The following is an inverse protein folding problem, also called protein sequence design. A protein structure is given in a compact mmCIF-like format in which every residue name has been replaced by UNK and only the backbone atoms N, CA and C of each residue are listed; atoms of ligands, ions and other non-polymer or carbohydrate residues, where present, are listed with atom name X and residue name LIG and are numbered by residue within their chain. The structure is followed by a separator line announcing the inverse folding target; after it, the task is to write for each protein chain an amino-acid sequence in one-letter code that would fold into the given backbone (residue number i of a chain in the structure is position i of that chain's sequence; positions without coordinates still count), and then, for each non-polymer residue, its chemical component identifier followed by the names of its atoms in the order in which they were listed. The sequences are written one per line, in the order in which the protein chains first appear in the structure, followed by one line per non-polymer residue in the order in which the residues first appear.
data_IF_463238853686
#
_entry.id   IF_463238853686
#
_cell.length_a   1.000
_cell.length_b   1.000
_cell.length_c   1.000
_cell.angle_alpha   90.00
_cell.angle_beta   90.00
_cell.angle_gamma   90.00
#
_symmetry.space_group_name_H-M   'P 1'
#
loop_
_entity.id
_entity.type
_entity.pdbx_description
1 polymer ?
#
# COMPACT_ATOMS: atom_id res chain seq x y z
N UNK A 1 22.46 5.78 -37.46
CA UNK A 1 21.97 6.88 -36.71
C UNK A 1 21.55 7.09 -37.82
N UNK A 2 20.10 7.73 -37.80
CA UNK A 2 19.16 8.63 -38.73
C UNK A 2 18.02 9.42 -38.34
N UNK A 3 18.72 10.76 -38.12
CA UNK A 3 17.88 11.58 -37.78
C UNK A 3 16.29 11.25 -38.28
N UNK A 4 15.36 11.27 -37.60
CA UNK A 4 14.31 11.10 -37.95
C UNK A 4 13.46 12.34 -37.75
N UNK A 5 12.94 12.92 -38.82
CA UNK A 5 12.31 13.63 -38.28
C UNK A 5 10.31 13.42 -38.08
N UNK A 6 9.93 12.24 -39.11
CA UNK A 6 8.72 11.76 -39.29
C UNK A 6 8.83 10.43 -39.79
N UNK A 7 8.44 9.48 -38.90
CA UNK A 7 8.69 7.90 -39.21
C UNK A 7 6.96 7.67 -39.58
N UNK A 8 6.36 7.55 -40.04
CA UNK A 8 4.76 7.06 -40.38
C UNK A 8 4.21 5.52 -40.40
N UNK A 9 2.77 5.12 -39.98
CA UNK A 9 2.84 3.94 -39.88
C UNK A 9 3.49 2.72 -40.16
N UNK A 10 3.86 1.78 -39.40
CA UNK A 10 4.73 0.29 -39.82
C UNK A 10 3.80 -0.91 -39.37
N UNK A 11 4.51 -1.55 -40.23
CA UNK A 11 3.40 -2.69 -40.06
C UNK A 11 3.78 -4.08 -39.17
N UNK A 12 4.64 -5.19 -39.79
CA UNK A 12 5.72 -6.12 -39.11
C UNK A 12 6.89 -5.64 -39.32
N UNK A 13 7.68 -5.29 -37.96
CA UNK A 13 9.06 -5.05 -38.18
C UNK A 13 9.73 -6.48 -37.32
N UNK A 14 10.70 -6.52 -37.62
CA UNK A 14 11.96 -7.42 -36.68
C UNK A 14 13.16 -6.94 -35.78
N UNK A 15 13.38 -5.55 -36.17
CA UNK A 15 14.00 -5.07 -35.45
C UNK A 15 14.19 -3.13 -36.07
N UNK A 16 14.67 -2.05 -35.49
CA UNK A 16 14.31 -1.08 -35.46
C UNK A 16 15.05 -0.07 -34.12
N UNK A 17 16.13 0.06 -34.80
CA UNK A 17 16.90 1.65 -33.94
C UNK A 17 16.86 2.76 -34.11
N UNK A 18 16.21 3.79 -33.52
CA UNK A 18 16.24 4.88 -33.61
C UNK A 18 17.02 5.88 -32.36
N UNK A 19 17.64 6.84 -33.17
CA UNK A 19 17.92 7.86 -32.53
C UNK A 19 17.93 9.37 -32.58
N UNK A 20 17.61 10.36 -31.98
CA UNK A 20 16.99 11.73 -32.28
C UNK A 20 15.55 11.73 -32.91
N UNK A 21 15.00 11.42 -32.72
CA UNK A 21 13.35 11.56 -33.64
C UNK A 21 12.62 12.39 -32.95
N UNK A 22 11.55 12.86 -33.58
CA UNK A 22 10.45 14.14 -33.31
C UNK A 22 9.44 13.29 -32.94
N UNK A 23 8.87 12.49 -34.13
CA UNK A 23 7.57 11.96 -34.62
C UNK A 23 7.52 10.21 -34.99
N UNK A 24 7.41 9.45 -34.02
CA UNK A 24 7.52 8.11 -34.58
C UNK A 24 5.87 7.38 -34.52
N UNK A 25 5.40 7.11 -35.80
CA UNK A 25 4.41 6.62 -35.89
C UNK A 25 3.68 5.71 -35.58
N UNK A 26 2.03 4.91 -35.70
CA UNK A 26 1.95 3.95 -34.86
C UNK A 26 2.45 2.53 -35.50
N UNK A 27 2.44 1.49 -34.77
CA UNK A 27 3.11 0.34 -35.55
C UNK A 27 2.38 -0.73 -35.12
N UNK A 28 1.99 -2.17 -35.66
CA UNK A 28 1.88 -3.18 -35.80
C UNK A 28 2.25 -4.17 -34.91
N UNK A 29 3.43 -4.73 -35.03
CA UNK A 29 4.18 -6.22 -34.77
C UNK A 29 5.52 -5.90 -34.24
N UNK A 30 6.07 -5.61 -33.88
CA UNK A 30 7.74 -5.36 -33.49
C UNK A 30 8.17 -6.10 -32.52
N UNK A 31 9.26 -6.88 -33.02
CA UNK A 31 10.13 -7.75 -32.50
C UNK A 31 11.32 -7.09 -31.54
N UNK A 32 11.82 -6.23 -31.99
CA UNK A 32 12.88 -5.50 -31.32
C UNK A 32 13.05 -3.69 -31.28
N UNK A 33 12.52 -2.74 -30.14
CA UNK A 33 12.93 -1.46 -30.76
C UNK A 33 13.71 -1.02 -30.01
N UNK A 34 14.98 -0.49 -30.02
CA UNK A 34 15.99 0.70 -29.19
C UNK A 34 15.57 1.82 -29.47
N UNK A 35 15.25 2.68 -28.76
CA UNK A 35 15.02 4.39 -29.00
C UNK A 35 16.08 4.83 -28.13
N UNK A 36 16.50 6.30 -28.74
CA UNK A 36 17.32 7.42 -27.67
C UNK A 36 16.91 8.79 -28.06
N UNK A 37 16.47 10.02 -27.27
CA UNK A 37 16.57 11.25 -27.90
C UNK A 37 15.32 11.40 -28.70
N UNK A 38 14.11 10.62 -28.14
CA UNK A 38 13.16 10.75 -29.11
C UNK A 38 11.98 11.20 -28.17
N UNK A 39 11.31 12.17 -29.26
CA UNK A 39 9.57 12.95 -28.88
C UNK A 39 8.90 11.93 -29.62
N UNK A 40 7.45 12.16 -29.11
CA UNK A 40 6.07 11.85 -29.57
C UNK A 40 6.06 10.12 -30.41
N UNK A 41 6.02 9.58 -29.81
CA UNK A 41 6.20 8.20 -30.43
C UNK A 41 4.82 7.27 -29.56
N UNK A 42 3.75 7.40 -30.94
CA UNK A 42 3.04 7.04 -30.93
C UNK A 42 2.38 5.15 -30.51
N UNK A 43 1.29 5.03 -30.66
CA UNK A 43 0.43 3.64 -30.56
C UNK A 43 1.10 2.57 -30.77
N UNK A 44 1.44 1.59 -29.87
CA UNK A 44 2.07 0.28 -30.68
C UNK A 44 0.87 -1.20 -30.46
N UNK A 45 0.57 -2.34 -31.10
CA UNK A 45 -0.05 -3.24 -31.15
C UNK A 45 0.27 -4.22 -30.18
N UNK A 46 1.55 -5.04 -30.94
CA UNK A 46 2.33 -6.01 -30.17
C UNK A 46 3.89 -5.78 -29.86
N UNK A 47 4.46 -5.39 -29.12
CA UNK A 47 6.55 -5.54 -28.91
C UNK A 47 6.46 -6.61 -27.92
N UNK A 48 7.67 -7.12 -28.59
CA UNK A 48 8.49 -8.31 -27.76
C UNK A 48 9.61 -7.48 -26.56
N UNK A 49 10.28 -6.73 -27.47
CA UNK A 49 11.56 -5.75 -26.55
C UNK A 49 11.59 -4.56 -26.83
N UNK A 50 10.99 -3.55 -25.80
CA UNK A 50 11.36 -2.30 -25.98
C UNK A 50 12.55 -1.63 -24.34
N UNK A 51 13.51 -1.14 -25.61
CA UNK A 51 14.67 -0.24 -24.88
C UNK A 51 15.00 1.18 -25.05
N UNK A 52 14.04 2.40 -24.12
CA UNK A 52 14.37 3.92 -24.60
C UNK A 52 15.06 4.28 -23.06
N UNK A 53 15.71 5.17 -23.98
CA UNK A 53 16.40 6.41 -22.61
C UNK A 53 16.30 7.94 -23.34
N UNK A 54 15.78 8.84 -22.27
CA UNK A 54 15.94 9.75 -22.87
C UNK A 54 14.82 10.39 -23.80
N UNK A 55 13.46 10.05 -23.45
CA UNK A 55 12.18 10.02 -24.11
C UNK A 55 11.29 10.53 -23.57
N UNK A 56 10.33 11.56 -24.54
CA UNK A 56 9.50 12.69 -23.89
C UNK A 56 7.80 11.62 -23.63
N UNK A 57 7.57 11.59 -24.97
CA UNK A 57 6.14 10.72 -24.97
C UNK A 57 5.99 9.53 -25.51
N UNK A 58 5.74 8.70 -24.83
CA UNK A 58 5.29 7.57 -25.29
C UNK A 58 3.64 7.23 -25.40
N UNK A 59 3.27 6.67 -26.47
CA UNK A 59 1.76 6.60 -26.51
C UNK A 59 1.70 5.16 -25.95
N UNK A 60 0.05 4.57 -26.15
CA UNK A 60 -0.39 3.76 -25.45
C UNK A 60 0.21 2.34 -26.42
N UNK A 61 0.51 0.75 -25.64
CA UNK A 61 0.88 -0.06 -26.36
C UNK A 61 -0.52 -1.43 -25.63
N UNK A 62 -0.42 -2.25 -26.52
CA UNK A 62 -1.37 -3.63 -26.98
C UNK A 62 -0.96 -4.69 -25.74
N UNK A 63 0.16 -5.15 -26.11
CA UNK A 63 0.99 -6.02 -25.73
C UNK A 63 2.32 -5.75 -25.82
N UNK A 64 3.06 -6.28 -24.22
CA UNK A 64 4.30 -5.75 -24.43
C UNK A 64 5.12 -6.69 -23.45
N UNK A 65 6.27 -7.56 -23.95
CA UNK A 65 6.71 -8.78 -23.12
C UNK A 65 7.69 -8.08 -22.65
N UNK A 66 8.62 -6.93 -22.90
CA UNK A 66 9.85 -6.42 -21.83
C UNK A 66 9.99 -4.97 -22.50
N UNK A 67 10.03 -4.39 -20.82
CA UNK A 67 10.15 -3.09 -21.58
C UNK A 67 11.73 -2.22 -20.09
N UNK A 68 12.40 -1.78 -21.06
CA UNK A 68 13.24 -1.22 -20.48
C UNK A 68 13.28 0.67 -20.58
N UNK A 69 12.86 1.19 -19.39
CA UNK A 69 13.29 2.92 -19.67
C UNK A 69 13.90 3.18 -18.89
N UNK A 70 14.57 4.10 -19.08
CA UNK A 70 15.68 5.44 -18.19
C UNK A 70 15.53 6.61 -18.62
N UNK A 71 14.86 7.60 -18.01
CA UNK A 71 14.96 9.14 -18.24
C UNK A 71 13.13 9.58 -19.02
N UNK A 72 12.22 9.03 -18.79
CA UNK A 72 10.70 9.27 -19.46
C UNK A 72 10.11 9.83 -18.75
N UNK A 73 9.35 10.76 -19.57
CA UNK A 73 8.39 12.05 -18.97
C UNK A 73 7.07 11.27 -19.42
N UNK A 74 6.38 11.09 -20.24
CA UNK A 74 5.31 10.28 -20.06
C UNK A 74 5.35 8.85 -21.15
N UNK A 75 4.69 8.19 -20.27
CA UNK A 75 4.49 6.30 -20.95
C UNK A 75 2.73 6.59 -20.84
N UNK A 76 2.60 6.25 -21.75
CA UNK A 76 0.54 6.10 -21.87
C UNK A 76 0.67 4.60 -21.40
N UNK A 77 -1.10 4.81 -21.00
CA UNK A 77 -1.63 2.97 -21.33
C UNK A 77 -0.85 1.78 -21.92
N UNK A 78 -0.91 0.78 -20.81
CA UNK A 78 -0.96 -0.34 -21.55
C UNK A 78 -1.49 -1.35 -21.48
N UNK A 79 -2.19 -2.42 -22.25
CA UNK A 79 -2.82 -3.58 -21.91
C UNK A 79 -2.60 -4.48 -21.19
N UNK A 80 -1.50 -5.18 -21.58
CA UNK A 80 -0.56 -6.20 -21.17
C UNK A 80 0.53 -6.12 -20.97
N UNK A 81 1.40 -6.49 -19.99
CA UNK A 81 2.83 -5.80 -19.73
C UNK A 81 3.79 -7.12 -18.69
N UNK A 82 4.57 -8.11 -19.36
CA UNK A 82 4.83 -9.03 -18.48
C UNK A 82 6.38 -8.32 -17.63
N UNK A 83 6.88 -8.18 -17.77
CA UNK A 83 8.34 -7.21 -17.65
C UNK A 83 8.01 -5.75 -17.53
N UNK A 84 8.09 -4.49 -16.81
CA UNK A 84 8.94 -3.33 -17.27
C UNK A 84 9.87 -3.02 -15.55
N UNK A 85 11.11 -2.53 -16.37
CA UNK A 85 11.77 -2.14 -15.39
C UNK A 85 12.67 -0.55 -15.67
N UNK A 86 12.36 -0.07 -15.01
CA UNK A 86 12.19 1.75 -15.01
C UNK A 86 13.10 2.59 -14.30
N UNK A 87 13.64 4.12 -14.62
CA UNK A 87 14.51 4.57 -13.66
C UNK A 87 14.08 5.85 -14.27
N UNK A 88 13.90 6.74 -13.53
CA UNK A 88 14.00 8.38 -13.68
C UNK A 88 12.64 8.64 -14.54
N UNK A 89 11.96 8.21 -14.02
CA UNK A 89 10.34 8.50 -14.64
C UNK A 89 9.39 9.78 -13.73
N UNK A 90 8.51 10.24 -14.87
CA UNK A 90 7.88 11.12 -14.22
C UNK A 90 5.86 10.53 -14.15
N UNK A 91 5.74 10.18 -15.47
CA UNK A 91 4.08 10.04 -15.10
C UNK A 91 3.85 8.76 -16.30
N UNK A 92 3.07 7.80 -15.23
CA UNK A 92 3.05 6.36 -16.09
C UNK A 92 1.59 6.61 -16.23
N UNK A 93 0.72 5.85 -17.33
CA UNK A 93 -0.35 5.67 -17.44
C UNK A 93 -0.94 4.49 -16.87
N UNK A 94 -1.97 4.40 -17.56
CA UNK A 94 -3.36 2.87 -16.53
C UNK A 94 -2.61 2.11 -17.06
N UNK A 95 -2.54 0.93 -16.67
CA UNK A 95 -2.17 -0.71 -16.70
C UNK A 95 -3.35 -1.85 -16.42
N UNK A 96 -3.61 -2.62 -17.94
CA UNK A 96 -4.19 -3.58 -17.47
C UNK A 96 -4.26 -4.67 -16.64
N UNK A 97 -3.22 -5.33 -17.15
CA UNK A 97 -2.35 -6.35 -16.20
C UNK A 97 -0.63 -6.47 -16.65
N UNK A 98 -0.56 -6.29 -15.77
CA UNK A 98 1.25 -6.07 -14.61
C UNK A 98 1.81 -7.37 -14.27
N UNK A 99 2.77 -8.00 -15.12
CA UNK A 99 3.29 -9.58 -14.26
C UNK A 99 4.15 -8.95 -13.21
N UNK A 100 5.50 -7.71 -13.65
CA UNK A 100 6.42 -7.78 -13.09
C UNK A 100 6.73 -6.23 -13.34
N UNK A 101 6.74 -5.52 -12.16
CA UNK A 101 7.54 -3.90 -12.12
C UNK A 101 8.34 -4.05 -11.50
N UNK A 102 9.42 -3.21 -11.66
CA UNK A 102 11.13 -2.85 -11.05
C UNK A 102 10.86 -1.19 -11.34
N UNK A 103 10.82 -0.29 -10.44
CA UNK A 103 11.18 1.13 -10.96
C UNK A 103 12.28 1.72 -9.48
N UNK A 104 12.74 2.71 -9.72
CA UNK A 104 13.72 3.64 -8.90
C UNK A 104 13.69 4.84 -9.58
N UNK A 105 12.98 5.61 -8.46
CA UNK A 105 12.46 7.15 -9.12
C UNK A 105 11.52 7.59 -9.86
N UNK A 106 10.02 7.42 -9.58
CA UNK A 106 8.45 7.87 -10.08
C UNK A 106 8.25 8.81 -9.37
N UNK A 107 7.84 9.69 -10.55
CA UNK A 107 6.62 10.70 -9.70
C UNK A 107 5.18 10.17 -9.46
N UNK A 108 4.65 9.79 -10.29
CA UNK A 108 3.62 9.54 -10.69
C UNK A 108 3.27 7.94 -11.45
N UNK A 109 2.93 6.74 -10.98
CA UNK A 109 2.25 5.40 -11.26
C UNK A 109 0.73 5.39 -10.95
N UNK A 110 0.69 5.41 -12.20
CA UNK A 110 -1.18 5.55 -12.84
C UNK A 110 -2.05 4.33 -12.18
N UNK A 111 -3.19 3.90 -12.63
CA UNK A 111 -3.83 3.12 -11.83
C UNK A 111 -3.31 1.65 -13.12
N UNK A 112 -3.43 0.09 -12.31
CA UNK A 112 -3.46 -0.88 -12.24
C UNK A 112 -4.54 -1.76 -12.05
N UNK A 113 -5.31 -2.71 -13.14
CA UNK A 113 -6.52 -3.49 -12.88
C UNK A 113 -5.75 -4.93 -11.54
N UNK A 114 -4.73 -5.00 -12.60
CA UNK A 114 -3.75 -6.46 -12.30
C UNK A 114 -2.39 -6.48 -11.99
N UNK A 115 -1.87 -6.33 -11.13
CA UNK A 115 -0.39 -6.26 -10.71
C UNK A 115 -0.09 -7.58 -9.92
N UNK A 116 1.24 -8.54 -10.61
CA UNK A 116 1.23 -9.46 -9.79
C UNK A 116 2.73 -8.99 -8.67
N UNK A 117 3.89 -8.73 -9.16
CA UNK A 117 4.89 -8.23 -8.21
C UNK A 117 5.10 -6.92 -8.63
N UNK A 118 5.09 -6.10 -7.67
CA UNK A 118 5.93 -4.64 -7.80
C UNK A 118 6.90 -4.43 -6.74
N UNK A 119 7.95 -3.55 -7.23
CA UNK A 119 8.97 -3.14 -6.54
C UNK A 119 9.16 -1.69 -6.70
N UNK A 120 9.32 -0.75 -5.56
CA UNK A 120 9.70 0.60 -5.92
C UNK A 120 10.46 0.88 -4.70
N UNK A 121 12.17 1.70 -5.19
CA UNK A 121 13.03 2.49 -4.15
C UNK A 121 12.06 3.28 -3.57
N UNK A 122 11.60 4.53 -4.91
CA UNK A 122 11.20 5.74 -4.23
C UNK A 122 10.07 6.02 -5.36
N UNK A 123 8.74 6.46 -4.84
CA UNK A 123 7.98 7.03 -5.21
C UNK A 123 7.12 7.97 -5.13
N UNK A 124 6.55 9.19 -5.54
CA UNK A 124 5.81 10.14 -5.27
C UNK A 124 4.16 9.29 -4.87
N UNK A 125 3.27 9.60 -5.94
CA UNK A 125 2.23 8.97 -5.88
C UNK A 125 2.04 7.61 -6.66
N UNK A 126 1.81 6.79 -5.65
CA UNK A 126 1.43 5.28 -6.31
C UNK A 126 -0.04 5.18 -6.58
N UNK A 127 -0.75 5.34 -7.77
CA UNK A 127 -2.32 5.00 -8.08
C UNK A 127 -2.90 3.80 -8.25
N UNK A 128 -4.31 3.60 -7.79
CA UNK A 128 -5.45 2.93 -7.42
C UNK A 128 -4.87 1.32 -7.98
N UNK A 129 -4.84 -0.03 -7.22
CA UNK A 129 -5.03 -1.12 -8.18
C UNK A 129 -6.22 -1.89 -7.45
N UNK A 130 -6.66 -2.88 -8.39
CA UNK A 130 -7.63 -3.36 -8.03
C UNK A 130 -7.26 -4.70 -7.46
N UNK A 131 -6.29 -5.44 -8.26
CA UNK A 131 -5.79 -6.86 -7.61
C UNK A 131 -4.22 -6.50 -7.50
N UNK A 132 -3.19 -6.81 -6.38
CA UNK A 132 -1.73 -6.99 -6.35
C UNK A 132 -1.51 -8.13 -5.29
N UNK A 133 -0.82 -8.56 -5.77
CA UNK A 133 -0.26 -9.91 -5.13
C UNK A 133 1.30 -9.84 -3.88
N UNK A 134 2.03 -8.96 -4.75
CA UNK A 134 3.22 -8.54 -3.50
C UNK A 134 3.56 -7.01 -4.25
N UNK A 135 2.78 -6.09 -3.24
CA UNK A 135 4.25 -4.76 -3.02
C UNK A 135 5.36 -4.99 -2.18
N UNK A 136 6.76 -4.69 -2.67
CA UNK A 136 7.84 -3.85 -1.95
C UNK A 136 8.07 -2.33 -2.59
N UNK A 137 7.59 -1.42 -1.22
CA UNK A 137 8.18 -0.47 -1.46
C UNK A 137 9.09 0.13 -0.39
N UNK A 138 10.49 1.08 -0.38
CA UNK A 138 11.10 1.64 0.26
C UNK A 138 10.48 2.48 0.56
N UNK A 139 10.44 3.98 -0.27
CA UNK A 139 9.66 5.13 -0.01
C UNK A 139 8.44 5.03 -0.62
N UNK A 140 7.57 6.19 -0.34
CA UNK A 140 6.28 6.26 -0.91
C UNK A 140 5.74 7.77 -0.36
N UNK A 141 5.17 8.80 -1.05
CA UNK A 141 3.90 9.90 -0.35
C UNK A 141 3.01 8.88 -0.24
N UNK A 142 2.00 8.99 -1.52
CA UNK A 142 0.84 8.98 -1.57
C UNK A 142 0.75 7.13 -2.13
N UNK A 143 0.00 6.26 -1.22
CA UNK A 143 -0.18 5.46 -2.32
C UNK A 143 -2.04 5.30 -2.48
N UNK A 144 -2.61 5.17 -3.64
CA UNK A 144 -4.16 5.12 -3.73
C UNK A 144 -4.80 3.57 -2.94
N UNK A 145 -5.92 3.88 -3.65
CA UNK A 145 -6.90 2.34 -2.94
C UNK A 145 -6.33 1.37 -3.71
N UNK A 146 -6.56 0.10 -2.53
CA UNK A 146 -6.47 -1.03 -3.55
C UNK A 146 -7.88 -1.93 -2.90
N UNK A 147 -8.14 -2.73 -4.44
CA UNK A 147 -9.25 -3.90 -4.16
C UNK A 147 -8.86 -4.80 -3.31
N UNK A 148 -7.97 -5.68 -3.47
CA UNK A 148 -7.07 -6.81 -2.97
C UNK A 148 -5.90 -6.60 -3.19
N UNK A 149 -5.05 -7.19 -1.78
CA UNK A 149 -3.93 -7.38 -1.28
C UNK A 149 -3.15 -8.24 -0.92
N UNK A 150 -2.26 -9.12 -1.20
CA UNK A 150 -1.83 -10.18 -0.71
C UNK A 150 -0.64 -9.95 0.25
N UNK A 151 0.54 -9.18 -0.53
CA UNK A 151 1.39 -8.58 0.55
C UNK A 151 1.77 -7.60 0.11
N UNK A 152 2.01 -6.60 1.34
CA UNK A 152 2.81 -5.37 1.14
C UNK A 152 3.93 -5.21 2.22
N UNK A 153 4.79 -4.59 1.86
CA UNK A 153 6.24 -4.69 2.91
C UNK A 153 6.41 -3.00 2.19
N UNK A 154 6.21 -2.02 3.37
CA UNK A 154 6.90 -0.61 3.07
C UNK A 154 7.86 -0.70 3.92
N UNK A 155 9.04 0.90 4.15
CA UNK A 155 9.67 1.01 4.88
C UNK A 155 8.67 1.98 5.63
N UNK A 156 8.85 3.01 4.46
CA UNK A 156 8.14 4.62 4.76
C UNK A 156 7.15 4.64 4.13
N UNK A 157 5.94 5.32 4.53
CA UNK A 157 5.21 5.94 3.83
C UNK A 157 4.03 6.99 4.31
N UNK A 158 3.64 8.16 3.70
CA UNK A 158 3.00 9.30 4.15
C UNK A 158 1.55 8.49 4.13
N UNK A 159 0.54 8.55 3.19
CA UNK A 159 -0.49 8.18 3.09
C UNK A 159 -0.79 6.90 2.43
N UNK A 160 -1.41 6.06 2.83
CA UNK A 160 -1.96 4.30 2.31
C UNK A 160 -3.29 4.79 2.59
N UNK A 161 -3.74 4.48 1.39
CA UNK A 161 -5.00 4.58 0.66
C UNK A 161 -6.03 3.43 1.11
N UNK A 162 -7.55 3.22 1.27
CA UNK A 162 -8.19 2.14 1.71
C UNK A 162 -8.02 0.95 1.25
N UNK A 163 -7.92 -0.47 1.58
CA UNK A 163 -7.72 -1.18 0.83
C UNK A 163 -9.33 -2.42 0.98
N UNK A 164 -9.76 -2.93 0.49
CA UNK A 164 -10.97 -3.89 0.44
C UNK A 164 -10.79 -5.13 1.24
N UNK A 165 -9.27 -5.81 0.87
CA UNK A 165 -9.18 -7.13 1.33
C UNK A 165 -7.69 -6.93 1.36
N UNK A 166 -6.60 -7.49 2.76
CA UNK A 166 -5.47 -7.32 2.59
C UNK A 166 -4.88 -8.54 4.01
N UNK A 167 -4.06 -9.79 2.58
CA UNK A 167 -3.56 -10.60 4.20
C UNK A 167 -2.77 -10.34 4.82
N UNK A 168 -1.15 -9.69 4.37
CA UNK A 168 -0.32 -9.19 5.22
C UNK A 168 0.03 -8.21 5.14
N UNK A 169 0.20 -6.64 5.61
CA UNK A 169 1.01 -6.12 5.77
C UNK A 169 2.08 -6.01 6.95
N UNK A 170 3.04 -5.21 6.53
CA UNK A 170 3.67 -4.79 7.00
C UNK A 170 4.54 -3.14 6.86
N UNK A 171 4.80 -2.12 7.86
CA UNK A 171 5.02 -1.02 7.63
C UNK A 171 5.93 -0.61 8.66
N UNK A 172 6.94 -0.17 8.29
CA UNK A 172 7.80 0.80 9.43
C UNK A 172 7.38 1.90 10.34
N UNK A 173 7.42 2.75 8.89
CA UNK A 173 7.28 4.36 9.28
C UNK A 173 5.90 4.74 8.79
N UNK A 174 4.49 4.78 9.32
CA UNK A 174 3.47 5.50 8.41
C UNK A 174 2.59 6.47 9.24
N UNK A 175 2.61 8.08 8.29
CA UNK A 175 1.71 8.99 8.47
C UNK A 175 0.11 8.42 9.13
N UNK A 176 -0.23 7.85 7.94
CA UNK A 176 -1.79 8.20 7.60
C UNK A 176 -1.98 6.56 6.98
N UNK A 177 -2.74 5.30 7.74
CA UNK A 177 -3.47 4.32 6.92
C UNK A 177 -4.70 4.45 7.51
N UNK A 178 -5.09 4.46 5.95
CA UNK A 178 -6.57 4.07 5.47
C UNK A 178 -7.41 3.11 5.79
N UNK A 179 -8.57 3.15 5.97
CA UNK A 179 -9.60 2.20 6.26
C UNK A 179 -9.22 0.65 5.45
N UNK A 180 -9.70 -0.44 6.28
CA UNK A 180 -9.85 -1.86 5.50
C UNK A 180 -10.84 -2.40 6.24
N UNK A 181 -11.51 -3.33 4.99
CA UNK A 181 -12.34 -4.03 5.14
C UNK A 181 -12.20 -5.51 6.32
N UNK A 182 -11.33 -6.48 5.33
CA UNK A 182 -11.13 -7.11 6.41
C UNK A 182 -8.95 -7.42 6.10
N UNK A 183 -8.86 -7.54 6.99
CA UNK A 183 -6.49 -7.74 7.17
C UNK A 183 -6.78 -8.94 8.12
N UNK A 184 -6.11 -9.67 7.41
CA UNK A 184 -5.47 -10.65 8.40
C UNK A 184 -4.51 -10.79 9.38
N UNK A 185 -3.02 -10.35 8.41
CA UNK A 185 -2.23 -9.88 9.41
C UNK A 185 -1.47 -8.17 9.49
N UNK A 186 -1.41 -7.62 10.69
CA UNK A 186 -0.58 -6.34 10.27
C UNK A 186 0.03 -6.58 11.79
N UNK A 187 1.52 -6.08 11.09
CA UNK A 187 2.74 -5.55 11.74
C UNK A 187 3.11 -4.07 11.59
N UNK A 188 2.71 -3.38 12.47
CA UNK A 188 3.07 -1.78 12.31
C UNK A 188 4.65 -1.60 13.43
N UNK A 189 5.43 -0.93 12.91
CA UNK A 189 6.28 -0.14 13.93
C UNK A 189 6.10 1.39 13.46
N UNK A 190 6.26 2.41 14.92
CA UNK A 190 6.07 3.82 14.58
C UNK A 190 4.58 4.59 13.43
N UNK A 191 3.72 4.47 14.10
CA UNK A 191 2.34 5.10 12.64
C UNK A 191 1.64 6.14 13.64
N UNK A 192 1.64 7.10 13.26
CA UNK A 192 1.00 8.19 13.83
C UNK A 192 -0.58 8.06 13.60
N UNK A 193 -1.45 8.07 12.55
CA UNK A 193 -2.84 8.04 12.43
C UNK A 193 -3.51 6.55 11.44
N UNK A 194 -3.96 5.42 12.08
CA UNK A 194 -4.54 4.11 11.61
C UNK A 194 -6.23 4.43 11.23
N UNK A 195 -6.85 4.47 10.38
CA UNK A 195 -8.06 4.21 10.20
C UNK A 195 -8.69 2.84 10.83
N UNK A 196 -10.25 3.15 10.43
CA UNK A 196 -11.50 2.10 10.64
C UNK A 196 -10.80 0.82 10.04
N UNK A 197 -11.06 -0.54 10.85
CA UNK A 197 -11.08 -1.67 10.63
C UNK A 197 -12.30 -2.28 10.58
N UNK A 198 -12.49 -3.42 9.44
CA UNK A 198 -13.99 -4.12 9.60
C UNK A 198 -14.09 -5.43 10.55
N UNK A 199 -12.61 -5.81 10.02
CA UNK A 199 -12.33 -7.11 10.56
C UNK A 199 -10.53 -7.19 10.32
N UNK A 200 -10.12 -8.33 11.72
CA UNK A 200 -8.60 -8.20 12.06
C UNK A 200 -8.63 -8.89 12.49
N UNK A 201 -8.00 -10.08 12.25
CA UNK A 201 -7.33 -11.69 12.66
C UNK A 201 -5.87 -10.74 13.59
N UNK A 202 -5.14 -10.54 13.15
CA UNK A 202 -4.12 -10.37 14.42
C UNK A 202 -3.28 -8.83 13.94
N UNK A 203 -3.29 -8.26 14.59
CA UNK A 203 -2.53 -6.63 15.02
C UNK A 203 -0.96 -7.20 15.86
N UNK A 204 -0.07 -6.43 15.36
CA UNK A 204 1.15 -5.95 16.57
C UNK A 204 1.36 -4.68 15.80
N UNK A 205 1.52 -3.95 16.61
CA UNK A 205 2.25 -2.38 16.99
C UNK A 205 3.43 -2.48 17.84
N UNK A 206 4.32 -1.64 17.78
CA UNK A 206 5.32 -0.73 18.68
C UNK A 206 5.27 0.39 18.04
N UNK A 207 4.58 1.59 18.95
CA UNK A 207 4.44 2.94 18.47
C UNK A 207 3.03 3.38 18.12
N UNK A 208 2.21 3.59 18.27
CA UNK A 208 1.29 4.36 17.64
C UNK A 208 0.34 5.76 18.05
N UNK A 209 0.20 6.70 17.59
CA UNK A 209 -0.57 7.73 17.77
C UNK A 209 -1.75 7.34 18.28
N UNK A 210 -2.76 6.93 17.15
CA UNK A 210 -4.45 6.90 17.06
C UNK A 210 -4.94 6.00 16.12
N UNK A 211 -4.96 4.59 17.11
CA UNK A 211 -5.96 3.26 16.51
C UNK A 211 -7.13 3.56 16.79
N UNK A 212 -7.67 3.95 14.87
CA UNK A 212 -8.95 3.99 14.55
C UNK A 212 -10.29 2.48 15.46
N UNK A 213 -10.95 3.07 15.36
CA UNK A 213 -11.96 1.93 15.53
C UNK A 213 -12.25 0.43 15.30
N UNK A 214 -12.35 -0.32 15.65
CA UNK A 214 -12.60 -1.89 15.09
C UNK A 214 -13.69 -2.84 15.01
N UNK A 215 -14.48 -3.00 14.19
CA UNK A 215 -15.38 -3.90 14.53
C UNK A 215 -15.32 -5.41 15.27
N UNK A 216 -14.20 -6.01 14.54
CA UNK A 216 -14.12 -7.34 15.10
C UNK A 216 -12.49 -6.99 15.02
N UNK A 217 -12.15 -8.16 16.31
CA UNK A 217 -10.58 -7.87 16.29
C UNK A 217 -10.00 -9.22 17.22
N UNK A 218 -9.49 -10.24 16.45
CA UNK A 218 -9.23 -11.34 17.10
C UNK A 218 -7.94 -11.61 18.38
N UNK A 219 -6.59 -10.59 17.90
CA UNK A 219 -5.81 -10.68 18.54
C UNK A 219 -5.10 -9.44 18.39
N UNK A 220 -5.05 -8.31 19.77
CA UNK A 220 -4.29 -7.21 19.27
C UNK A 220 -3.17 -7.23 20.56
N UNK A 221 -1.63 -6.86 19.63
CA UNK A 221 -0.99 -6.69 21.08
C UNK A 221 -0.30 -5.43 20.19
N UNK A 222 -0.08 -4.45 21.12
CA UNK A 222 0.30 -2.82 21.01
C UNK A 222 1.07 -2.77 22.52
N UNK A 223 2.42 -2.33 21.73
CA UNK A 223 3.48 -1.72 23.01
C UNK A 223 3.48 -0.54 23.57
N UNK A 224 2.92 0.37 22.97
CA UNK A 224 2.54 1.84 23.22
C UNK A 224 2.00 2.16 21.85
N UNK A 225 1.04 3.05 22.69
CA UNK A 225 -0.70 3.75 22.12
C UNK A 225 -0.63 5.17 22.60
N UNK A 226 -1.19 5.94 22.32
CA UNK A 226 -1.60 7.58 22.77
C UNK A 226 -2.95 6.61 22.62
N UNK A 227 -3.90 6.86 21.70
CA UNK A 227 -5.43 6.60 21.63
C UNK A 227 -5.52 5.76 20.80
N UNK A 228 -6.70 4.63 21.49
CA UNK A 228 -7.19 3.51 21.05
C UNK A 228 -8.60 3.62 21.27
N UNK A 229 -8.93 3.23 19.15
CA UNK A 229 -10.53 4.01 19.46
C UNK A 229 -11.08 2.48 19.53
N UNK A 230 -12.76 2.73 19.94
CA UNK A 230 -13.53 1.43 20.16
C UNK A 230 -13.50 0.45 19.21
N UNK A 231 -13.98 -0.66 19.93
CA UNK A 231 -13.78 -2.10 19.33
C UNK A 231 -15.07 -2.92 20.28
N UNK A 232 -15.55 -2.99 18.77
CA UNK A 232 -16.81 -3.64 18.34
C UNK A 232 -16.92 -5.04 19.13
N UNK A 233 -15.94 -6.00 18.58
CA UNK A 233 -15.47 -7.71 19.27
C UNK A 233 -14.30 -7.59 19.54
N UNK A 234 -13.64 -7.69 20.75
CA UNK A 234 -12.31 -8.22 20.82
C UNK A 234 -11.69 -9.39 21.27
N UNK A 235 -11.37 -10.25 21.22
CA UNK A 235 -11.04 -11.70 21.89
C UNK A 235 -9.89 -11.55 22.27
N UNK A 236 -8.92 -11.26 22.08
CA UNK A 236 -7.62 -10.63 23.13
C UNK A 236 -7.17 -9.61 22.96
N UNK A 237 -6.55 -9.03 24.00
CA UNK A 237 -6.01 -7.56 24.12
C UNK A 237 -4.85 -7.23 25.10
N UNK A 238 -3.32 -7.36 24.31
CA UNK A 238 -2.61 -7.18 25.61
C UNK A 238 -1.93 -5.95 24.75
N UNK A 239 -1.60 -4.49 25.81
CA UNK A 239 -1.57 -4.03 25.44
C UNK A 239 -0.14 -3.39 27.10
N UNK A 240 0.92 -2.88 26.57
CA UNK A 240 1.59 -2.40 27.56
C UNK A 240 1.64 -1.06 28.52
N UNK A 241 1.50 0.09 27.58
CA UNK A 241 1.74 1.29 27.67
C UNK A 241 0.58 2.20 26.42
N UNK A 242 -0.34 2.51 27.31
CA UNK A 242 -1.69 3.28 26.68
C UNK A 242 -2.40 4.64 27.62
N UNK A 243 -2.42 6.12 26.55
CA UNK A 243 -3.36 6.97 26.71
C UNK A 243 -4.72 6.39 27.59
N UNK A 244 -5.10 6.41 26.21
CA UNK A 244 -7.06 6.52 26.23
C UNK A 244 -7.05 4.87 25.65
N UNK A 245 -7.54 4.37 26.29
CA UNK A 245 -8.46 3.03 25.87
C UNK A 245 -10.46 3.32 25.41
N UNK A 246 -10.91 3.58 23.93
CA UNK A 246 -12.11 3.65 24.03
C UNK A 246 -13.02 2.82 24.36
N UNK A 247 -14.35 2.39 24.20
CA UNK A 247 -15.51 1.30 24.88
C UNK A 247 -15.31 0.17 23.69
N UNK A 248 -15.07 -0.60 24.75
CA UNK A 248 -15.35 -2.13 24.19
C UNK A 248 -16.83 -2.71 24.17
N UNK A 249 -17.50 -3.28 23.05
CA UNK A 249 -18.74 -3.80 23.02
C UNK A 249 -18.71 -5.43 24.06
N UNK A 250 -17.71 -6.36 23.21
CA UNK A 250 -17.05 -7.26 23.99
C UNK A 250 -15.74 -7.34 24.23
N UNK A 251 -15.18 -8.37 25.65
CA UNK A 251 -13.77 -8.20 25.55
C UNK A 251 -13.47 -9.60 26.07
N UNK A 252 -13.04 -10.58 25.79
CA UNK A 252 -12.94 -11.62 26.32
C UNK A 252 -11.38 -11.82 26.99
N UNK A 253 -10.29 -11.39 26.72
CA UNK A 253 -9.39 -11.28 27.62
C UNK A 253 -8.69 -9.99 27.52
N UNK A 254 -8.13 -9.43 28.56
CA UNK A 254 -7.87 -8.06 28.76
C UNK A 254 -6.28 -8.34 29.06
N UNK A 255 -4.79 -7.76 28.92
CA UNK A 255 -3.92 -7.89 30.11
C UNK A 255 -3.09 -6.45 29.71
N UNK A 256 -2.99 -5.44 30.05
CA UNK A 256 -2.49 -4.16 30.07
C UNK A 256 -1.93 -3.99 31.64
N UNK A 257 -0.47 -3.16 31.13
CA UNK A 257 0.58 -2.50 32.01
C UNK A 257 -0.23 -0.87 31.64
N UNK A 258 0.37 0.03 32.64
CA UNK A 258 0.09 1.42 32.04
C UNK A 258 -0.84 1.92 31.54
N UNK A 259 -1.82 2.19 31.85
CA UNK A 259 -2.69 2.53 31.31
C UNK A 259 -3.57 4.04 32.41
N UNK A 260 -3.43 5.05 31.42
CA UNK A 260 -4.16 6.00 31.73
C UNK A 260 -6.18 6.25 31.92
N UNK A 261 -6.02 5.95 30.71
CA UNK A 261 -8.34 5.47 31.36
C UNK A 261 -8.51 4.45 30.25
N UNK A 262 -9.27 3.77 30.99
CA UNK A 262 -9.84 2.43 30.01
C UNK A 262 -11.29 2.69 29.82
N UNK A 263 -12.25 2.69 28.69
CA UNK A 263 -13.17 3.03 28.32
C UNK A 263 -14.11 2.09 29.05
N UNK A 264 -15.25 2.21 29.34
CA UNK A 264 -16.55 1.39 29.30
C UNK A 264 -16.42 -0.02 28.47
N UNK A 265 -16.76 -1.57 29.39
CA UNK A 265 -17.24 -2.35 28.30
C UNK A 265 -18.60 -3.11 28.57
N UNK A 266 -19.06 -3.57 27.46
CA UNK A 266 -20.65 -4.09 27.68
C UNK A 266 -20.20 -5.40 28.64
N UNK A 267 -19.31 -6.36 28.06
CA UNK A 267 -19.02 -7.67 28.89
C UNK A 267 -17.77 -7.88 28.54
N UNK A 268 -16.93 -8.22 29.96
CA UNK A 268 -15.46 -8.57 30.24
C UNK A 268 -15.42 -9.70 30.66
N UNK A 269 -15.05 -10.53 30.23
CA UNK A 269 -14.28 -12.28 30.86
C UNK A 269 -13.29 -12.21 31.83
N UNK A 270 -12.30 -11.64 31.43
CA UNK A 270 -10.99 -12.03 32.22
C UNK A 270 -10.25 -10.37 32.20
N UNK A 271 -9.93 -9.91 33.12
CA UNK A 271 -9.51 -8.66 33.09
C UNK A 271 -7.96 -8.62 33.78
N UNK A 272 -6.89 -8.74 33.55
CA UNK A 272 -5.67 -8.22 34.31
C UNK A 272 -5.22 -6.98 34.01
N UNK A 273 -5.28 -6.18 34.78
CA UNK A 273 -4.83 -4.71 34.86
C UNK A 273 -3.73 -4.29 35.93
N UNK A 274 -2.66 -3.55 35.50
CA UNK A 274 -1.64 -3.12 36.26
C UNK A 274 -1.17 -1.83 36.03
N UNK A 275 -1.17 -0.58 36.75
CA UNK A 275 -0.55 0.47 36.80
C UNK A 275 -1.79 1.54 35.58
N UNK A 276 -3.04 1.92 36.62
CA UNK A 276 -4.26 2.23 36.05
C UNK A 276 -4.79 3.73 36.70
N UNK A 277 -5.14 4.40 35.85
CA UNK A 277 -5.83 6.32 36.33
C UNK A 277 -7.27 5.92 36.66
N UNK A 278 -7.90 5.83 35.40
CA UNK A 278 -9.03 5.42 35.73
C UNK A 278 -9.86 4.59 34.61
N UNK A 279 -10.80 3.47 35.39
CA UNK A 279 -11.42 2.35 34.83
C UNK A 279 -12.89 2.59 34.64
N UNK A 280 -13.35 2.73 33.03
CA UNK A 280 -14.55 2.84 33.18
C UNK A 280 -15.40 1.99 33.33
N UNK A 281 -16.73 1.81 33.84
CA UNK A 281 -17.91 1.09 33.79
C UNK A 281 -17.70 -0.62 32.99
N UNK A 282 -18.03 -1.40 33.24
CA UNK A 282 -18.10 -2.96 32.86
C UNK A 282 -19.81 -3.73 33.01
N UNK A 283 -20.31 -3.58 32.18
CA UNK A 283 -22.00 -4.31 32.54
C UNK A 283 -21.61 -5.58 33.16
N UNK A 284 -20.82 -6.57 32.73
CA UNK A 284 -20.57 -7.68 33.17
C UNK A 284 -19.04 -8.00 33.27
N UNK A 285 -18.38 -8.51 34.54
CA UNK A 285 -17.26 -8.62 34.83
C UNK A 285 -16.80 -10.10 35.18
N UNK A 286 -16.28 -11.52 34.65
CA UNK A 286 -16.41 -12.35 35.84
C UNK A 286 -14.83 -12.66 36.00
N UNK A 287 -14.00 -11.94 35.57
CA UNK A 287 -12.65 -12.43 36.42
C UNK A 287 -11.87 -10.89 36.49
N UNK A 288 -11.27 -10.80 37.80
CA UNK A 288 -10.46 -9.40 37.80
C UNK A 288 -9.29 -9.56 38.82
N UNK A 289 -8.12 -9.35 38.29
CA UNK A 289 -6.57 -8.85 38.57
C UNK A 289 -6.55 -7.47 38.56
N UNK A 290 -6.22 -6.85 39.47
CA UNK A 290 -5.80 -5.58 39.36
C UNK A 290 -4.51 -5.08 40.65
N UNK A 291 -3.92 -4.05 40.06
CA UNK A 291 -2.75 -3.80 41.28
C UNK A 291 -2.28 -2.42 40.63
N UNK A 292 -2.26 -1.88 41.63
CA UNK A 292 -1.83 -0.34 41.71
C UNK A 292 -3.02 0.48 40.56
N UNK A 293 -4.16 0.70 40.84
CA UNK A 293 -4.93 0.94 39.85
C UNK A 293 -5.65 2.55 41.20
N UNK A 294 -5.45 3.27 40.69
CA UNK A 294 -6.40 4.29 41.18
C UNK A 294 -8.19 4.89 40.76
N UNK A 295 -8.43 5.24 41.14
CA UNK A 295 -10.11 5.40 40.58
C UNK A 295 -10.97 4.68 40.53
N UNK A 296 -11.23 3.64 40.91
CA UNK A 296 -12.48 2.28 40.51
C UNK A 296 -14.07 2.93 40.23
N UNK A 297 -14.04 3.26 38.77
CA UNK A 297 -15.28 4.03 38.43
C UNK A 297 -16.51 2.65 39.14
N UNK A 298 -17.13 3.58 39.73
CA UNK A 298 -18.39 2.64 40.69
C UNK A 298 -19.55 2.73 39.59
#
# INVERSE_FOLDING_TARGET
MSDCQDLGACGTLLYLRISDCQDLGACGTLLYLKMSDCQDLGAWGALLYLKMSDCQDLGACGTLLYLRISDCQDLGACGTLLYLKMSDCQDLGAWGALLYLKMSDCQDLGACDTLLYLRISDCQDLGACGTLLYLRISDCQDIGACGTLLYLKMSDCQDLGACGALLYLRISDCQDLGACGTLLYLKMSDCQDLGAWGALLYLKMSDCQDLGACGTLLYLRISDCQDLGACGTLLYLRISDCQDIGACGTLLYLKMSDCQDLGACGALLYLRISDCQDLGACGTLLYLKMSDCQDLGA
#
